data_IF_390066598694
#
_entry.id   IF_390066598694
#
_cell.length_a   1.000
_cell.length_b   1.000
_cell.length_c   1.000
_cell.angle_alpha   90.00
_cell.angle_beta   90.00
_cell.angle_gamma   90.00
#
_symmetry.space_group_name_H-M   'P 1'
#
loop_
_entity.id
_entity.type
_entity.pdbx_description
1 polymer ?
#
# COMPACT_ATOMS: atom_id res chain seq x y z
N UNK A 1 -9.55 -23.24 -30.77
CA UNK A 1 -9.32 -22.07 -30.65
C UNK A 1 -8.32 -21.98 -29.56
N UNK A 2 -7.33 -21.44 -29.80
CA UNK A 2 -6.28 -21.53 -28.41
C UNK A 2 -6.44 -20.53 -27.56
N UNK A 3 -6.20 -20.54 -26.36
CA UNK A 3 -6.45 -19.61 -25.51
C UNK A 3 -4.68 -18.75 -25.67
N UNK A 4 -4.80 -17.54 -24.97
CA UNK A 4 -3.45 -16.68 -25.28
C UNK A 4 -3.06 -16.99 -23.80
N UNK A 5 -1.74 -17.39 -23.87
CA UNK A 5 -0.66 -17.64 -23.36
C UNK A 5 -0.11 -16.39 -21.95
N UNK A 6 -0.58 -16.28 -20.86
CA UNK A 6 -0.66 -15.19 -20.47
C UNK A 6 0.95 -15.72 -19.19
N UNK A 7 2.16 -15.03 -20.00
CA UNK A 7 3.01 -15.45 -19.24
C UNK A 7 3.36 -14.73 -17.60
N UNK A 8 2.80 -14.77 -16.57
CA UNK A 8 3.03 -13.65 -15.78
C UNK A 8 4.33 -14.13 -14.91
N UNK A 9 5.24 -13.44 -15.30
CA UNK A 9 6.92 -13.91 -14.96
C UNK A 9 6.62 -13.03 -13.30
N UNK A 10 7.07 -14.29 -12.38
CA UNK A 10 7.24 -14.21 -10.74
C UNK A 10 8.70 -13.78 -10.62
N UNK A 11 9.20 -13.03 -10.36
CA UNK A 11 10.95 -12.63 -10.61
C UNK A 11 10.92 -13.79 -9.20
N UNK A 12 12.20 -14.59 -9.47
CA UNK A 12 12.46 -15.23 -8.28
C UNK A 12 13.33 -14.85 -7.67
N UNK A 13 13.14 -15.06 -6.48
CA UNK A 13 13.79 -14.85 -4.51
C UNK A 13 14.92 -14.90 -4.78
N UNK A 14 15.23 -13.31 -5.12
CA UNK A 14 17.10 -13.11 -5.07
C UNK A 14 17.47 -12.65 -3.86
N UNK A 15 16.36 -11.90 -3.07
CA UNK A 15 17.02 -11.15 -2.12
C UNK A 15 16.09 -10.59 -1.16
N UNK A 16 15.73 -11.72 0.14
CA UNK A 16 14.86 -11.36 1.29
C UNK A 16 14.02 -10.32 1.41
N UNK A 17 13.52 -10.11 0.34
CA UNK A 17 12.29 -8.84 -0.05
C UNK A 17 10.88 -9.53 0.11
N UNK A 18 10.19 -9.40 1.23
CA UNK A 18 8.38 -9.91 1.34
C UNK A 18 7.88 -9.91 0.21
N UNK A 19 7.62 -10.95 -0.03
CA UNK A 19 6.69 -11.13 -1.82
C UNK A 19 6.00 -10.03 -1.93
N UNK A 20 5.61 -9.52 -2.84
CA UNK A 20 4.41 -8.13 -3.03
C UNK A 20 3.19 -9.27 -2.61
N UNK A 21 2.63 -8.71 -1.66
CA UNK A 21 1.14 -9.11 -0.88
C UNK A 21 0.11 -8.41 -1.85
N UNK A 22 0.07 -7.85 -2.58
CA UNK A 22 -0.60 -6.91 -3.17
C UNK A 22 -1.01 -7.18 -5.11
N UNK A 23 -2.09 -7.69 -4.82
CA UNK A 23 -2.39 -7.59 -6.73
C UNK A 23 -3.26 -5.97 -7.16
N UNK A 24 -2.78 -5.34 -7.92
CA UNK A 24 -3.62 -4.34 -8.74
C UNK A 24 -4.00 -4.47 -9.89
N UNK A 25 -5.18 -4.93 -10.16
CA UNK A 25 -6.20 -4.70 -11.21
C UNK A 25 -6.89 -3.93 -11.66
N UNK A 26 -6.29 -2.95 -12.87
CA UNK A 26 -7.09 -1.77 -13.34
C UNK A 26 -7.74 -2.11 -14.32
N UNK A 27 -9.44 -2.23 -14.18
CA UNK A 27 -10.23 -1.97 -15.38
C UNK A 27 -10.77 -0.92 -15.77
N UNK A 28 -10.20 -0.02 -16.62
CA UNK A 28 -9.98 1.39 -17.29
C UNK A 28 -11.66 0.97 -18.02
N UNK A 29 -12.44 2.48 -18.09
CA UNK A 29 -13.47 2.13 -18.75
C UNK A 29 -13.02 2.72 -20.22
N UNK A 30 -11.99 3.24 -20.48
CA UNK A 30 -11.52 3.31 -21.59
C UNK A 30 -10.84 1.95 -22.37
N UNK A 31 -10.85 0.73 -21.31
CA UNK A 31 -9.86 -0.10 -22.05
C UNK A 31 -11.53 -1.67 -21.82
N UNK A 32 -12.25 -1.01 -23.10
CA UNK A 32 -13.44 -1.54 -22.67
C UNK A 32 -14.50 -0.84 -23.26
N UNK A 33 -15.75 -1.17 -23.76
CA UNK A 33 -16.91 -0.22 -24.17
C UNK A 33 -17.63 -0.13 -23.18
N UNK A 34 -18.72 0.76 -22.88
CA UNK A 34 -19.33 0.87 -21.11
C UNK A 34 -20.50 -0.22 -21.46
N UNK A 35 -19.82 -0.69 -20.34
CA UNK A 35 -19.97 -2.40 -20.25
C UNK A 35 -19.19 -4.03 -19.90
N UNK A 36 -17.99 -3.48 -20.55
CA UNK A 36 -16.99 -4.34 -20.61
C UNK A 36 -15.67 -4.56 -18.99
N UNK A 37 -15.82 -3.08 -18.55
CA UNK A 37 -14.80 -3.21 -17.50
C UNK A 37 -15.17 -4.12 -16.12
N UNK A 38 -16.25 -4.32 -15.90
CA UNK A 38 -16.97 -5.34 -15.21
C UNK A 38 -16.79 -6.81 -15.99
N UNK A 39 -17.00 -7.44 -16.99
CA UNK A 39 -17.09 -8.38 -17.68
C UNK A 39 -15.43 -8.97 -17.77
N UNK A 40 -14.58 -7.89 -17.77
CA UNK A 40 -13.26 -8.79 -17.45
C UNK A 40 -13.09 -9.08 -15.94
N UNK A 41 -13.40 -8.23 -15.16
CA UNK A 41 -13.35 -8.46 -13.76
C UNK A 41 -13.88 -9.89 -13.08
N UNK A 42 -14.37 -10.21 -13.87
CA UNK A 42 -16.02 -11.24 -13.96
C UNK A 42 -15.12 -12.46 -14.35
N UNK A 43 -13.87 -12.50 -15.47
CA UNK A 43 -13.39 -13.42 -15.45
C UNK A 43 -11.85 -13.74 -15.17
N UNK A 44 -11.10 -12.65 -15.19
CA UNK A 44 -9.54 -12.72 -14.33
C UNK A 44 -9.23 -12.94 -12.63
N UNK A 45 -10.65 -12.41 -12.01
CA UNK A 45 -10.66 -12.68 -10.40
C UNK A 45 -10.83 -14.59 -10.25
N UNK A 46 -12.83 -14.97 -10.71
CA UNK A 46 -12.16 -16.11 -10.48
C UNK A 46 -10.44 -17.00 -10.65
N UNK A 47 -10.29 -16.63 -11.93
CA UNK A 47 -9.55 -17.43 -12.65
C UNK A 47 -7.92 -17.05 -11.71
N UNK A 48 -7.60 -15.38 -10.88
CA UNK A 48 -6.51 -15.94 -10.34
C UNK A 48 -6.46 -16.44 -9.05
N UNK A 49 -7.51 -16.43 -8.19
CA UNK A 49 -8.60 -17.18 -6.62
C UNK A 49 -8.20 -18.74 -7.54
N UNK A 50 -8.51 -18.68 -8.20
CA UNK A 50 -8.40 -20.87 -8.44
C UNK A 50 -7.28 -21.45 -8.56
N UNK A 51 -6.38 -20.41 -9.43
CA UNK A 51 -4.99 -20.79 -9.30
C UNK A 51 -3.63 -20.59 -8.83
N UNK A 52 -4.19 -19.14 -7.87
CA UNK A 52 -3.16 -18.89 -6.91
C UNK A 52 -3.81 -18.73 -5.20
N UNK A 53 -4.80 -19.45 -4.89
CA UNK A 53 -5.18 -19.39 -3.66
C UNK A 53 -4.22 -19.36 -2.51
N UNK A 54 -3.54 -19.74 -2.43
CA UNK A 54 -2.52 -19.70 -1.65
C UNK A 54 -2.14 -18.37 -1.11
N UNK A 55 -1.84 -17.49 -2.58
CA UNK A 55 -1.40 -15.81 -2.79
C UNK A 55 -2.61 -15.08 -1.89
N UNK A 56 -3.87 -15.65 -1.78
CA UNK A 56 -5.53 -14.41 -1.54
C UNK A 56 -5.53 -15.33 0.15
N UNK A 57 -4.41 -15.67 0.77
CA UNK A 57 -5.02 -15.48 2.89
C UNK A 57 -5.44 -14.26 3.08
N UNK A 58 -5.62 -14.26 4.46
CA UNK A 58 -5.37 -13.41 5.11
C UNK A 58 -4.71 -12.08 5.31
N UNK A 59 -4.97 -11.18 4.57
CA UNK A 59 -4.11 -9.83 4.53
C UNK A 59 -3.43 -9.82 3.05
N UNK A 60 -4.20 -10.15 2.46
CA UNK A 60 -3.83 -10.68 1.23
C UNK A 60 -4.79 -9.71 0.26
N UNK A 61 -4.60 -8.45 -0.27
CA UNK A 61 -5.87 -7.79 -1.01
C UNK A 61 -5.60 -7.57 -2.74
N UNK A 62 -6.88 -8.39 -3.21
CA UNK A 62 -6.55 -7.75 -4.90
C UNK A 62 -7.32 -6.16 -5.00
N UNK A 63 -7.15 -5.04 -5.36
CA UNK A 63 -7.70 -3.94 -5.66
C UNK A 63 -8.08 -4.19 -6.75
N UNK A 64 -9.19 -4.36 -7.06
CA UNK A 64 -9.99 -3.97 -8.41
C UNK A 64 -10.72 -2.44 -8.91
N UNK A 65 -10.26 -1.84 -9.98
CA UNK A 65 -11.20 -1.21 -9.80
C UNK A 65 -12.23 -1.12 -10.94
N UNK A 66 -13.52 -0.82 -10.61
CA UNK A 66 -14.79 -1.35 -11.79
C UNK A 66 -15.12 0.23 -11.49
N UNK A 67 -15.47 0.60 -12.82
CA UNK A 67 -16.11 1.83 -13.08
C UNK A 67 -17.85 1.60 -13.22
N UNK A 68 -18.56 2.42 -11.87
CA UNK A 68 -19.59 2.34 -12.42
C UNK A 68 -20.60 1.32 -12.06
N UNK A 69 -20.03 0.72 -10.71
CA UNK A 69 -20.19 -0.10 -9.84
C UNK A 69 -21.82 0.18 -9.42
N UNK A 70 -22.63 -0.44 -9.21
CA UNK A 70 -23.87 -0.46 -8.35
C UNK A 70 -24.37 -1.76 -7.67
N UNK A 71 -23.72 -2.02 -6.46
CA UNK A 71 -23.86 -3.51 -5.78
C UNK A 71 -24.74 -4.09 -4.92
N UNK A 72 -25.76 -2.67 -4.79
CA UNK A 72 -27.09 -2.54 -4.06
C UNK A 72 -28.22 -2.28 -4.96
N UNK A 73 -29.45 -3.21 -4.19
CA UNK A 73 -30.51 -3.00 -4.58
C UNK A 73 -31.24 -1.73 -4.24
N UNK A 74 -31.54 -0.57 -4.68
CA UNK A 74 -32.25 0.38 -4.05
C UNK A 74 -33.19 0.61 -5.13
N UNK A 75 -34.80 0.27 -4.87
CA UNK A 75 -36.18 0.85 -5.49
C UNK A 75 -36.22 1.57 -6.02
N UNK A 76 -36.16 1.70 -8.00
CA UNK A 76 -36.32 2.89 -8.79
C UNK A 76 -34.83 3.27 -9.42
N UNK A 77 -33.65 2.38 -8.83
CA UNK A 77 -32.48 2.44 -8.96
C UNK A 77 -32.09 1.57 -10.51
N UNK A 78 -31.34 1.36 -11.35
CA UNK A 78 -30.24 -0.06 -12.40
C UNK A 78 -30.47 -0.47 -11.95
N UNK A 79 -30.51 -1.80 -12.17
CA UNK A 79 -30.52 -3.23 -11.51
C UNK A 79 -28.49 -2.95 -11.04
N UNK A 80 -28.64 -4.02 -10.12
CA UNK A 80 -27.03 -4.17 -9.18
C UNK A 80 -26.13 -4.73 -10.57
N UNK A 81 -25.14 -3.61 -10.92
CA UNK A 81 -23.93 -4.16 -11.99
C UNK A 81 -22.80 -4.95 -10.83
N UNK A 82 -22.06 -5.83 -11.58
CA UNK A 82 -20.59 -6.63 -10.73
C UNK A 82 -21.04 -7.62 -10.20
N UNK A 83 -22.24 -7.53 -9.82
CA UNK A 83 -22.59 -8.84 -8.94
C UNK A 83 -22.18 -10.35 -8.66
N UNK A 84 -20.95 -10.24 -9.38
CA UNK A 84 -20.10 -11.48 -9.43
C UNK A 84 -19.17 -11.35 -8.40
N UNK A 85 -18.89 -10.17 -8.09
CA UNK A 85 -17.88 -10.05 -6.75
C UNK A 85 -18.08 -10.13 -6.08
N UNK A 86 -19.55 -10.44 -4.90
CA UNK A 86 -19.92 -10.89 -4.11
C UNK A 86 -19.70 -11.83 -3.34
N UNK A 87 -18.92 -13.02 -4.60
CA UNK A 87 -18.31 -14.09 -4.21
C UNK A 87 -16.76 -14.08 -3.34
N UNK A 88 -16.40 -12.84 -3.66
CA UNK A 88 -14.66 -12.57 -3.77
C UNK A 88 -14.69 -11.41 -2.75
N UNK A 89 -15.07 -11.11 -2.11
CA UNK A 89 -15.27 -9.83 -0.82
C UNK A 89 -14.36 -10.25 0.24
N UNK A 90 -13.97 -11.21 0.49
CA UNK A 90 -12.82 -11.85 1.22
C UNK A 90 -11.56 -11.45 0.46
N UNK A 91 -11.15 -11.37 -0.86
CA UNK A 91 -9.90 -10.95 -1.71
C UNK A 91 -10.27 -9.80 -2.48
N UNK A 92 -10.71 -9.26 -2.08
CA UNK A 92 -11.54 -8.44 -3.65
C UNK A 92 -11.72 -6.93 -2.27
N UNK A 93 -11.27 -5.90 -3.17
CA UNK A 93 -11.61 -4.40 -2.53
C UNK A 93 -11.90 -3.74 -3.75
N UNK A 94 -13.31 -3.13 -3.91
CA UNK A 94 -13.92 -2.60 -4.81
C UNK A 94 -14.11 -1.14 -4.45
N UNK A 95 -13.77 -0.18 -5.90
CA UNK A 95 -14.04 1.27 -5.29
C UNK A 95 -14.84 1.60 -6.44
N UNK A 96 -15.90 2.47 -6.12
CA UNK A 96 -17.11 3.22 -7.07
C UNK A 96 -16.42 4.26 -7.73
N UNK A 97 -15.03 5.26 -6.72
CA UNK A 97 -14.49 6.17 -7.36
C UNK A 97 -13.24 6.08 -7.43
N UNK A 98 -12.73 7.00 -8.56
CA UNK A 98 -11.00 6.60 -9.02
C UNK A 98 -10.11 7.22 -7.23
N UNK A 99 -10.74 8.20 -7.02
CA UNK A 99 -10.16 8.95 -5.98
C UNK A 99 -10.18 8.37 -4.72
N UNK A 100 -11.13 7.25 -4.57
CA UNK A 100 -11.28 6.82 -3.03
C UNK A 100 -10.23 5.46 -2.93
N UNK A 101 -10.07 4.67 -4.29
CA UNK A 101 -8.88 3.87 -4.75
C UNK A 101 -7.49 4.65 -4.57
N UNK A 102 -7.51 5.69 -5.13
CA UNK A 102 -5.97 6.44 -4.94
C UNK A 102 -5.90 6.97 -3.39
N UNK A 103 -6.71 7.34 -3.13
CA UNK A 103 -6.50 7.66 -1.40
C UNK A 103 -5.99 6.26 -0.27
N UNK A 104 -6.91 5.39 -0.96
CA UNK A 104 -6.58 3.55 -0.43
C UNK A 104 -5.27 3.40 -0.54
N UNK A 105 -4.60 3.55 -1.81
CA UNK A 105 -3.21 3.12 -2.09
C UNK A 105 -2.44 3.85 -1.52
N UNK A 106 -2.49 5.28 -1.26
CA UNK A 106 -1.75 6.14 -0.54
C UNK A 106 -1.59 5.88 0.90
N UNK A 107 -2.17 5.59 1.36
CA UNK A 107 -2.50 5.04 2.89
C UNK A 107 -1.51 3.36 2.66
N UNK A 108 -2.04 2.68 2.10
CA UNK A 108 -1.36 1.37 2.36
C UNK A 108 0.30 0.88 1.58
N UNK A 109 0.70 2.52 0.94
CA UNK A 109 1.64 2.49 0.41
C UNK A 109 2.72 3.54 1.58
N UNK A 110 1.84 4.21 2.29
CA UNK A 110 2.27 4.94 3.56
C UNK A 110 2.78 3.72 4.77
N UNK A 111 1.80 2.97 5.12
CA UNK A 111 1.89 1.82 5.87
C UNK A 111 3.51 1.08 5.74
N UNK A 112 3.49 0.54 4.27
CA UNK A 112 4.20 -0.31 3.91
C UNK A 112 5.64 0.71 3.95
N UNK A 113 5.73 1.57 3.37
CA UNK A 113 7.02 2.80 3.87
C UNK A 113 7.33 2.69 4.98
N UNK A 114 6.45 2.89 6.04
CA UNK A 114 6.29 2.90 7.65
C UNK A 114 7.59 1.49 7.68
N UNK A 115 6.52 0.52 8.05
CA UNK A 115 6.92 -0.95 8.59
C UNK A 115 8.16 -1.30 8.30
N UNK A 116 8.45 -0.96 6.68
CA UNK A 116 9.74 -1.02 6.07
C UNK A 116 11.03 0.16 7.23
N UNK A 117 10.77 0.92 7.01
CA UNK A 117 11.58 1.96 7.78
C UNK A 117 11.74 1.38 9.46
N UNK A 118 11.09 1.04 9.91
CA UNK A 118 11.54 0.25 11.22
C UNK A 118 12.10 -1.14 11.13
N UNK A 119 11.75 -1.77 10.43
CA UNK A 119 12.51 -3.10 9.84
C UNK A 119 14.15 -2.59 9.58
N UNK A 120 14.05 -1.74 8.46
CA UNK A 120 15.85 -0.80 8.31
C UNK A 120 16.20 -0.60 9.38
N UNK A 121 15.75 0.46 10.34
CA UNK A 121 16.07 0.94 11.49
C UNK A 121 16.17 0.15 12.57
N UNK A 122 16.02 -1.31 12.87
CA UNK A 122 16.20 -2.15 13.39
C UNK A 122 17.53 -3.33 12.84
N UNK A 123 17.70 -2.79 11.59
CA UNK A 123 19.00 -3.62 11.07
C UNK A 123 20.18 -2.90 10.65
N UNK A 124 20.11 -1.48 11.34
CA UNK A 124 21.17 -0.59 11.51
C UNK A 124 21.03 -0.10 10.11
N UNK A 125 20.51 -0.39 9.19
CA UNK A 125 20.30 0.42 7.83
C UNK A 125 20.04 1.56 7.95
N UNK A 126 20.31 3.12 8.65
CA UNK A 126 19.81 4.28 9.29
C UNK A 126 19.52 5.28 8.09
N UNK A 127 20.58 5.10 6.83
CA UNK A 127 19.55 6.42 5.91
C UNK A 127 18.79 5.56 5.49
N UNK A 128 18.75 4.38 5.10
CA UNK A 128 17.32 3.99 4.10
C UNK A 128 16.34 4.23 5.33
N UNK A 129 16.64 3.81 6.47
CA UNK A 129 15.25 3.51 7.48
C UNK A 129 14.73 5.21 7.45
N UNK A 130 15.98 6.23 7.38
CA UNK A 130 15.04 7.65 7.16
C UNK A 130 14.12 8.01 6.14
N UNK A 131 15.13 7.82 5.00
CA UNK A 131 14.81 7.67 3.40
C UNK A 131 13.22 7.37 3.38
N UNK A 132 12.72 5.76 4.36
CA UNK A 132 11.74 5.68 4.08
C UNK A 132 10.61 6.02 4.92
N UNK A 133 11.29 6.58 5.97
CA UNK A 133 10.25 7.25 6.81
C UNK A 133 9.51 8.74 6.13
N UNK A 134 10.40 9.03 5.37
CA UNK A 134 10.17 10.26 4.59
C UNK A 134 9.17 9.94 3.45
N UNK A 135 9.70 8.72 3.08
CA UNK A 135 8.70 8.54 1.81
C UNK A 135 7.34 8.43 2.61
N UNK A 136 6.94 7.62 3.68
CA UNK A 136 6.03 6.94 4.60
C UNK A 136 4.73 8.90 4.82
N UNK A 137 5.90 9.49 5.25
CA UNK A 137 4.96 10.71 5.65
C UNK A 137 4.71 11.28 4.28
N UNK A 138 5.48 11.88 3.11
CA UNK A 138 4.88 12.38 1.84
C UNK A 138 3.48 11.65 1.78
N UNK A 139 3.71 10.22 1.43
CA UNK A 139 2.49 9.51 1.53
C UNK A 139 0.77 10.04 2.07
N UNK A 140 1.09 10.13 3.04
CA UNK A 140 0.14 10.77 4.34
C UNK A 140 0.19 11.84 4.12
N UNK A 141 0.36 13.07 3.69
CA UNK A 141 0.89 14.17 3.29
C UNK A 141 -0.30 14.21 1.68
N UNK A 142 0.16 13.09 0.81
CA UNK A 142 -1.08 13.16 -0.08
C UNK A 142 -2.33 13.18 -0.05
N UNK A 143 -2.48 11.53 1.08
CA UNK A 143 -3.59 11.67 1.45
C UNK A 143 -4.52 12.60 2.14
N UNK A 144 -3.80 13.20 3.17
CA UNK A 144 -4.57 14.26 3.47
C UNK A 144 -5.13 15.53 2.58
N UNK A 145 -4.56 15.73 1.75
CA UNK A 145 -4.70 16.40 0.71
C UNK A 145 -6.32 15.80 -0.06
N UNK A 146 -6.33 14.76 -0.76
CA UNK A 146 -6.69 13.97 -1.30
C UNK A 146 -8.44 13.58 -0.68
N UNK A 147 -8.36 13.32 0.56
CA UNK A 147 -9.52 13.06 1.09
C UNK A 147 -9.85 14.66 1.76
N UNK A 148 -9.17 15.19 2.66
CA UNK A 148 -9.38 16.42 3.40
C UNK A 148 -9.54 15.72 4.90
N UNK A 149 -8.73 15.25 5.19
CA UNK A 149 -8.82 14.08 6.30
C UNK A 149 -7.73 14.13 6.51
N UNK A 150 -7.31 15.05 8.31
CA UNK A 150 -5.92 14.65 8.92
C UNK A 150 -5.46 13.56 9.10
N UNK A 151 -4.02 13.36 9.13
CA UNK A 151 -3.24 12.27 9.66
C UNK A 151 -2.49 12.45 10.58
N UNK A 152 -2.18 13.51 11.68
CA UNK A 152 -1.43 14.10 12.41
C UNK A 152 -0.89 13.12 12.95
N UNK A 153 -1.55 12.26 13.72
CA UNK A 153 -1.23 11.14 14.76
C UNK A 153 -0.09 10.58 14.01
N UNK A 154 -0.57 9.61 13.14
CA UNK A 154 0.75 8.93 11.91
C UNK A 154 1.83 9.81 11.39
N UNK A 155 1.18 11.04 11.00
CA UNK A 155 3.20 12.03 11.10
C UNK A 155 3.47 12.16 11.97
N UNK A 156 2.81 12.45 12.67
CA UNK A 156 3.66 12.54 14.55
C UNK A 156 4.71 11.60 14.97
N UNK A 157 4.33 10.57 15.01
CA UNK A 157 4.61 8.81 15.19
C UNK A 157 6.10 8.64 13.86
N UNK A 158 5.80 9.38 12.44
CA UNK A 158 6.61 9.00 11.45
C UNK A 158 8.41 10.29 11.56
N UNK A 159 7.26 11.27 12.28
CA UNK A 159 8.67 12.52 12.93
C UNK A 159 9.00 11.83 14.04
N UNK A 160 8.75 11.20 15.09
CA UNK A 160 9.58 10.62 16.41
C UNK A 160 10.54 9.87 15.78
N UNK A 161 10.49 8.75 14.79
CA UNK A 161 11.51 7.71 14.31
C UNK A 161 12.34 8.37 13.55
N UNK A 162 11.99 9.46 12.25
CA UNK A 162 13.24 10.14 12.20
C UNK A 162 14.06 11.05 12.52
N UNK A 163 13.52 11.23 14.13
CA UNK A 163 14.68 11.69 14.90
C UNK A 163 15.23 11.16 15.87
N UNK A 164 14.69 9.78 15.92
CA UNK A 164 15.50 8.63 16.30
C UNK A 164 16.68 8.38 15.87
N UNK A 165 16.59 7.79 14.59
CA UNK A 165 17.53 7.92 13.52
C UNK A 165 18.65 8.45 12.83
N UNK A 166 17.95 10.03 12.94
CA UNK A 166 19.29 11.13 12.93
C UNK A 166 19.90 11.48 14.15
N UNK A 167 19.18 11.11 15.98
CA UNK A 167 20.13 10.81 16.64
C UNK A 167 21.23 9.76 16.58
N UNK A 168 21.21 8.68 16.28
CA UNK A 168 21.68 7.48 15.69
C UNK A 168 22.73 7.59 14.83
N UNK A 169 22.29 8.49 14.04
CA UNK A 169 23.58 9.02 12.46
C UNK A 169 24.44 9.93 13.34
N UNK A 170 24.41 11.03 14.04
CA UNK A 170 24.96 11.46 14.31
C UNK A 170 25.22 11.66 16.14
N UNK A 171 25.65 10.78 16.78
CA UNK A 171 26.13 10.73 18.13
C UNK A 171 26.03 12.06 18.59
N UNK A 172 25.84 12.47 19.73
CA UNK A 172 26.83 13.55 20.46
C UNK A 172 27.83 13.11 20.78
N UNK A 173 28.91 13.98 20.27
CA UNK A 173 30.18 13.72 20.62
C UNK A 173 30.46 14.27 22.19
N UNK A 174 30.46 13.05 22.87
CA UNK A 174 30.74 13.33 24.44
C UNK A 174 32.18 13.52 24.63
N UNK A 175 32.92 14.15 23.18
CA UNK A 175 34.38 15.01 24.16
C UNK A 175 34.08 16.25 24.57
N UNK A 176 33.23 16.81 25.50
CA UNK A 176 32.75 18.12 25.92
C UNK A 176 32.74 17.57 27.14
N UNK A 177 33.19 16.54 28.14
CA UNK A 177 33.43 16.25 29.63
C UNK A 177 34.51 16.11 29.63
N UNK A 178 36.14 16.92 29.71
CA UNK A 178 37.08 16.66 30.01
C UNK A 178 37.96 18.11 30.79
N UNK A 179 37.44 18.97 30.56
CA UNK A 179 38.43 20.09 31.62
C UNK A 179 37.31 21.26 32.14
N UNK A 180 37.18 20.74 33.44
CA UNK A 180 37.43 21.65 34.21
C UNK A 180 37.79 20.81 35.69
N UNK A 181 38.96 21.05 36.36
CA UNK A 181 39.17 20.94 37.88
C UNK A 181 40.11 20.14 38.10
N UNK A 182 41.67 20.33 38.33
CA UNK A 182 42.31 19.57 39.61
C UNK A 182 43.84 20.70 38.72
N UNK A 183 43.32 21.91 39.88
CA UNK A 183 44.75 22.80 39.10
C UNK A 183 44.25 23.39 41.09
N UNK A 184 44.74 22.64 42.18
CA UNK A 184 45.09 23.54 43.70
C UNK A 184 45.43 22.46 44.58
N UNK A 185 46.49 21.98 45.13
CA UNK A 185 47.00 23.11 45.33
C UNK A 185 48.97 22.53 45.58
#
# INVERSE_FOLDING_TARGET
MAQPDMHVAMPGNVNGYSEPNHFIIWLDKHIGKPGDSGSKGRIIVPSLVANFPETFVVGHWMYIFCANMNMVYVKGAEPPTNTWALQYLDHVLMFDHQDDLLARMLLDIGHYFFAEGKRLANEEHLYSACQHYEWSKKMYRRYEITEEKKKSTEIGEIDEHIRDVEQRLNPPNDDDDDRVGESAS
#
